data_IF_020369899096
#
_entry.id   IF_020369899096
#
_cell.length_a   1.000
_cell.length_b   1.000
_cell.length_c   1.000
_cell.angle_alpha   90.00
_cell.angle_beta   90.00
_cell.angle_gamma   90.00
#
_symmetry.space_group_name_H-M   'P 1'
#
loop_
_entity.id
_entity.type
_entity.pdbx_description
1 polymer ?
#
# COMPACT_ATOMS: atom_id res chain seq x y z
N UNK A 1 24.58 14.61 14.10
CA UNK A 1 26.32 15.19 13.94
C UNK A 1 27.20 15.58 15.06
N UNK A 2 28.54 14.90 15.19
CA UNK A 2 29.32 15.32 15.95
C UNK A 2 30.58 16.45 15.59
N UNK A 3 30.35 17.99 15.64
CA UNK A 3 30.77 18.55 15.73
C UNK A 3 31.90 18.96 16.52
N UNK A 4 32.70 19.69 15.51
CA UNK A 4 34.13 19.84 16.01
C UNK A 4 34.33 21.43 17.41
N UNK A 5 34.78 21.76 17.77
CA UNK A 5 34.99 22.70 18.78
C UNK A 5 34.03 23.96 18.12
N UNK A 6 34.54 23.99 16.66
CA UNK A 6 33.90 26.02 16.15
C UNK A 6 32.35 25.40 15.66
N UNK A 7 31.96 24.40 15.75
CA UNK A 7 30.65 23.63 15.03
C UNK A 7 30.17 23.30 13.49
N UNK A 8 31.57 23.20 13.47
CA UNK A 8 31.67 22.20 12.17
C UNK A 8 31.48 20.93 11.90
N UNK A 9 30.65 20.80 10.90
CA UNK A 9 30.25 18.79 10.75
C UNK A 9 30.64 18.90 9.25
N UNK A 10 31.14 17.84 9.71
CA UNK A 10 31.73 17.16 8.00
C UNK A 10 30.99 16.03 7.81
N UNK A 11 30.02 15.92 8.10
CA UNK A 11 29.42 14.54 8.34
C UNK A 11 27.48 15.32 8.41
N UNK A 12 26.70 15.02 7.14
CA UNK A 12 25.63 15.64 6.98
C UNK A 12 24.76 14.41 6.46
N UNK A 13 23.15 14.07 7.05
CA UNK A 13 22.15 13.25 6.84
C UNK A 13 21.69 14.24 6.24
N UNK A 14 21.55 13.49 4.66
CA UNK A 14 20.30 13.71 3.61
C UNK A 14 19.29 12.71 3.53
N UNK A 15 18.06 13.64 3.83
CA UNK A 15 16.73 12.71 2.97
C UNK A 15 16.55 13.07 1.53
N UNK A 16 16.27 12.28 0.79
CA UNK A 16 15.95 11.66 -0.89
C UNK A 16 14.43 11.44 -0.71
N UNK A 17 13.17 12.10 -0.85
CA UNK A 17 12.08 11.78 -1.12
C UNK A 17 12.14 11.10 -2.55
N UNK A 18 11.08 9.49 -2.52
CA UNK A 18 10.82 9.21 -3.73
C UNK A 18 9.32 9.60 -4.04
N UNK A 19 9.06 10.45 -5.09
CA UNK A 19 7.62 10.59 -5.81
C UNK A 19 7.14 9.52 -6.54
N UNK A 20 6.25 8.95 -5.85
CA UNK A 20 4.92 8.05 -6.14
C UNK A 20 4.42 7.93 -7.51
N UNK A 21 4.15 7.04 -8.21
CA UNK A 21 3.50 7.09 -9.25
C UNK A 21 2.35 7.99 -9.27
N UNK A 22 1.16 7.87 -9.82
CA UNK A 22 0.21 8.10 -9.98
C UNK A 22 -0.70 7.57 -9.59
N UNK A 23 -1.69 7.17 -8.54
CA UNK A 23 -2.69 6.21 -8.06
C UNK A 23 -3.44 5.09 -9.33
N UNK A 24 -3.33 4.15 -9.66
CA UNK A 24 -4.49 3.46 -10.24
C UNK A 24 -5.79 2.97 -9.91
N UNK A 25 -6.92 3.33 -10.91
CA UNK A 25 -8.27 3.14 -10.35
C UNK A 25 -8.60 2.24 -10.30
N UNK A 26 -8.72 0.98 -9.33
CA UNK A 26 -8.89 -0.33 -9.05
C UNK A 26 -10.20 -0.61 -9.43
N UNK A 27 -11.34 0.56 -9.02
CA UNK A 27 -12.48 -0.04 -8.81
C UNK A 27 -14.04 1.35 -9.17
N UNK A 28 -15.13 0.95 -9.04
CA UNK A 28 -15.70 1.79 -8.73
C UNK A 28 -17.19 0.81 -8.45
N UNK A 29 -17.96 1.60 -7.59
CA UNK A 29 -19.51 1.15 -6.92
C UNK A 29 -20.17 1.94 -6.66
N UNK A 30 -21.46 2.09 -7.49
CA UNK A 30 -22.18 2.64 -7.30
C UNK A 30 -23.83 1.92 -6.53
N UNK A 31 -23.95 2.72 -5.70
CA UNK A 31 -24.94 1.86 -4.44
C UNK A 31 -26.11 2.65 -4.78
N UNK A 32 -27.42 1.86 -5.10
CA UNK A 32 -28.74 2.67 -5.18
C UNK A 32 -29.96 1.65 -6.25
N UNK A 33 -31.16 2.21 -5.98
CA UNK A 33 -32.37 1.64 -6.99
C UNK A 33 -31.71 2.43 -8.90
N UNK A 34 -32.88 2.48 -9.50
CA UNK A 34 -32.97 3.37 -10.69
C UNK A 34 -33.18 4.76 -10.10
N UNK A 35 -32.29 5.68 -10.86
CA UNK A 35 -32.73 6.67 -10.85
C UNK A 35 -33.18 7.88 -11.88
N UNK A 36 -33.94 8.68 -11.44
CA UNK A 36 -35.34 9.74 -11.87
C UNK A 36 -33.82 11.08 -12.58
N UNK A 37 -34.56 11.44 -13.24
CA UNK A 37 -34.56 13.03 -13.40
C UNK A 37 -34.75 13.97 -11.96
N UNK A 38 -33.69 14.14 -12.05
CA UNK A 38 -33.25 15.28 -10.82
C UNK A 38 -32.88 14.87 -9.62
N UNK A 39 -32.68 13.17 -9.80
CA UNK A 39 -31.64 12.88 -8.46
C UNK A 39 -30.29 12.79 -8.49
N UNK A 40 -29.88 13.17 -7.46
CA UNK A 40 -27.93 12.72 -6.82
C UNK A 40 -27.54 11.57 -6.59
N UNK A 41 -26.89 10.92 -7.41
CA UNK A 41 -26.18 9.59 -6.42
C UNK A 41 -24.58 9.69 -6.41
N UNK A 42 -24.43 9.17 -5.22
CA UNK A 42 -22.76 9.11 -4.78
C UNK A 42 -22.25 7.57 -5.21
N UNK A 43 -20.99 8.40 -6.11
CA UNK A 43 -20.40 6.94 -6.25
C UNK A 43 -19.19 6.67 -5.43
N UNK A 44 -18.68 5.48 -5.26
CA UNK A 44 -17.27 4.97 -4.50
C UNK A 44 -16.13 4.63 -5.68
N UNK A 45 -15.24 5.55 -5.58
CA UNK A 45 -14.09 4.96 -6.37
C UNK A 45 -12.94 4.69 -5.64
N UNK A 46 -12.39 3.35 -5.97
CA UNK A 46 -11.42 2.63 -5.42
C UNK A 46 -10.07 2.90 -6.33
N UNK A 47 -9.27 3.39 -5.36
CA UNK A 47 -7.46 3.55 -5.89
C UNK A 47 -6.73 2.46 -5.39
N UNK A 48 -5.36 2.44 -6.22
CA UNK A 48 -4.17 1.73 -5.23
C UNK A 48 -4.06 1.67 -3.81
N UNK A 49 -3.10 3.12 -3.56
CA UNK A 49 -3.09 3.89 -2.56
C UNK A 49 -2.79 5.55 -2.99
N UNK A 50 -3.19 6.78 -2.67
CA UNK A 50 -2.73 7.70 -2.91
C UNK A 50 -1.65 8.20 -2.27
N UNK A 51 -0.86 7.64 -1.56
CA UNK A 51 0.38 7.63 -0.89
C UNK A 51 0.64 8.71 -0.17
N UNK A 52 -1.05 9.47 0.66
CA UNK A 52 -0.73 10.54 0.94
C UNK A 52 -0.94 11.90 0.54
N UNK A 53 -0.88 11.76 -1.06
CA UNK A 53 -0.97 13.00 -1.64
C UNK A 53 -2.48 13.15 -2.26
N UNK A 54 -3.43 13.83 -1.71
CA UNK A 54 -4.69 14.12 -2.45
C UNK A 54 -5.13 14.20 -3.80
N UNK A 55 -5.75 13.51 -4.74
CA UNK A 55 -6.22 13.61 -5.95
C UNK A 55 -7.53 14.65 -5.58
N UNK A 56 -7.60 15.45 -6.07
CA UNK A 56 -8.64 16.99 -5.98
C UNK A 56 -8.96 17.03 -6.99
N UNK A 57 -8.99 16.62 -8.19
CA UNK A 57 -9.71 17.12 -9.41
C UNK A 57 -10.27 15.64 -9.99
N UNK A 58 -11.52 15.52 -10.58
CA UNK A 58 -12.13 14.79 -11.57
C UNK A 58 -12.67 14.97 -12.74
N UNK A 59 -11.94 14.78 -13.80
CA UNK A 59 -12.71 14.47 -15.54
C UNK A 59 -13.50 13.47 -15.91
N UNK A 60 -14.54 13.62 -16.71
CA UNK A 60 -15.41 12.56 -17.29
C UNK A 60 -16.77 12.30 -16.30
N UNK A 61 -17.59 11.18 -17.15
CA UNK A 61 -18.57 11.15 -16.93
C UNK A 61 -19.10 9.76 -16.51
N UNK A 62 -20.34 9.43 -15.94
CA UNK A 62 -20.77 8.37 -15.53
C UNK A 62 -22.22 8.52 -16.44
N UNK A 63 -22.88 7.35 -16.67
CA UNK A 63 -24.08 7.70 -18.06
C UNK A 63 -24.10 8.51 -18.74
N UNK A 64 -22.88 9.21 -18.73
CA UNK A 64 -22.98 10.50 -19.95
C UNK A 64 -23.62 11.91 -18.84
N UNK A 65 -23.48 11.26 -17.65
CA UNK A 65 -23.45 12.77 -16.60
C UNK A 65 -22.04 13.32 -16.26
N UNK A 66 -21.49 14.69 -15.69
CA UNK A 66 -20.42 14.98 -15.52
C UNK A 66 -20.79 14.49 -13.73
N UNK A 67 -19.03 13.71 -13.44
CA UNK A 67 -19.05 13.75 -12.40
C UNK A 67 -18.02 14.53 -11.32
N UNK A 68 -18.55 15.27 -10.21
CA UNK A 68 -18.18 16.45 -9.42
C UNK A 68 -18.19 15.83 -8.19
N UNK A 69 -17.62 16.75 -7.51
CA UNK A 69 -17.78 16.79 -6.13
C UNK A 69 -16.87 15.96 -5.30
N UNK A 70 -15.56 15.76 -5.93
CA UNK A 70 -14.80 14.28 -5.67
C UNK A 70 -13.92 14.76 -4.27
N UNK A 71 -14.26 14.19 -3.25
CA UNK A 71 -14.31 14.02 -1.62
C UNK A 71 -13.25 12.90 -1.71
N UNK A 72 -12.22 13.11 -1.03
CA UNK A 72 -10.96 11.44 -0.48
C UNK A 72 -11.94 11.28 0.88
N UNK A 73 -12.17 10.16 1.15
CA UNK A 73 -12.58 9.16 2.25
C UNK A 73 -11.59 8.81 3.17
N UNK A 74 -10.40 8.17 2.50
CA UNK A 74 -9.06 7.53 2.91
C UNK A 74 -8.19 7.48 1.57
N UNK A 75 -7.09 7.07 1.90
CA UNK A 75 -5.83 7.09 1.29
C UNK A 75 -6.26 5.81 -0.25
N UNK A 76 -6.99 4.99 -0.21
CA UNK A 76 -7.95 4.10 -1.23
C UNK A 76 -8.99 4.26 -1.86
N UNK A 77 -9.51 5.33 -1.14
CA UNK A 77 -11.36 5.29 -1.09
C UNK A 77 -11.68 6.71 -1.39
N UNK A 78 -12.28 7.08 -2.69
CA UNK A 78 -12.94 8.44 -3.09
C UNK A 78 -14.27 8.27 -3.48
N UNK A 79 -15.13 9.32 -3.39
CA UNK A 79 -16.89 9.84 -3.54
C UNK A 79 -16.28 10.28 -4.31
N UNK A 80 -17.46 10.78 -5.78
CA UNK A 80 -18.02 11.81 -6.66
C UNK A 80 -19.46 11.38 -6.67
N UNK A 81 -19.72 12.49 -7.17
CA UNK A 81 -21.33 12.47 -7.43
C UNK A 81 -21.71 12.75 -8.68
N UNK A 82 -22.92 12.47 -9.18
CA UNK A 82 -23.89 12.86 -10.34
C UNK A 82 -24.72 12.93 -10.34
N UNK A 83 -25.64 14.27 -11.31
CA UNK A 83 -26.80 14.41 -11.44
C UNK A 83 -27.52 14.10 -12.30
N UNK A 84 -28.62 13.20 -12.01
CA UNK A 84 -29.43 13.40 -13.88
C UNK A 84 -29.93 14.37 -14.63
N UNK A 85 -29.83 15.28 -15.15
CA UNK A 85 -30.00 16.51 -15.52
C UNK A 85 -31.62 16.32 -15.58
N UNK A 86 -32.29 17.63 -16.18
CA UNK A 86 -33.69 18.12 -17.01
C UNK A 86 -33.12 17.46 -18.43
N UNK A 87 -34.32 16.48 -19.01
CA UNK A 87 -34.12 15.58 -20.19
C UNK A 87 -33.01 15.24 -20.42
N UNK A 88 -32.89 14.18 -19.50
CA UNK A 88 -32.19 13.60 -19.22
C UNK A 88 -32.93 11.78 -19.39
N UNK A 89 -32.28 10.21 -19.68
CA UNK A 89 -32.92 8.95 -19.49
C UNK A 89 -32.48 8.74 -17.97
N UNK A 90 -33.63 7.98 -17.57
CA UNK A 90 -33.27 7.34 -15.87
C UNK A 90 -32.26 6.40 -16.55
N UNK A 91 -31.21 6.25 -15.08
CA UNK A 91 -30.32 5.46 -14.66
C UNK A 91 -30.31 4.25 -14.33
N UNK A 92 -30.81 3.00 -14.99
CA UNK A 92 -31.06 2.04 -13.93
C UNK A 92 -29.51 0.93 -13.72
N UNK A 93 -29.52 0.81 -12.28
CA UNK A 93 -28.04 0.76 -11.40
C UNK A 93 -28.40 -0.61 -11.55
N UNK A 94 -29.14 -1.90 -12.62
CA UNK A 94 -28.88 -3.20 -12.35
C UNK A 94 -28.41 -3.52 -13.91
N UNK A 95 -28.03 -3.01 -14.26
CA UNK A 95 -27.04 -2.54 -15.73
C UNK A 95 -25.58 -2.67 -15.83
N UNK A 96 -25.10 -2.94 -16.93
CA UNK A 96 -23.69 -2.13 -17.59
C UNK A 96 -23.83 -0.46 -17.45
N UNK A 97 -23.27 0.29 -16.76
CA UNK A 97 -23.54 1.87 -17.37
C UNK A 97 -21.82 2.26 -17.51
N UNK A 98 -21.83 2.65 -18.87
CA UNK A 98 -21.07 3.32 -19.56
C UNK A 98 -20.64 4.23 -18.24
N UNK A 99 -19.09 4.32 -18.25
CA UNK A 99 -18.52 5.74 -17.67
C UNK A 99 -17.27 5.39 -18.65
N UNK A 100 -16.22 6.65 -18.05
CA UNK A 100 -15.22 7.59 -18.84
C UNK A 100 -14.68 8.51 -17.83
N UNK A 101 -13.83 8.09 -16.88
CA UNK A 101 -12.98 9.74 -15.95
C UNK A 101 -11.71 9.29 -15.80
N UNK A 102 -10.70 10.65 -15.36
CA UNK A 102 -9.81 10.26 -14.89
C UNK A 102 -9.83 11.17 -13.05
N UNK A 103 -8.89 11.21 -12.21
CA UNK A 103 -8.47 12.10 -11.70
C UNK A 103 -7.11 12.68 -11.45
N UNK A 104 -6.79 13.76 -11.32
CA UNK A 104 -5.37 14.56 -11.14
C UNK A 104 -5.39 14.82 -9.63
N UNK A 105 -4.06 14.68 -9.48
CA UNK A 105 -3.14 15.33 -7.84
C UNK A 105 -3.29 16.82 -7.68
N UNK A 106 -3.26 17.17 -8.31
CA UNK A 106 -3.16 18.86 -8.56
C UNK A 106 -1.44 19.51 -8.82
N UNK A 107 -0.90 18.66 -8.82
CA UNK A 107 0.61 18.85 -9.72
C UNK A 107 0.32 18.39 -11.02
N UNK A 108 -0.72 18.40 -11.74
CA UNK A 108 -1.00 18.11 -13.07
C UNK A 108 -0.52 16.75 -13.30
N UNK A 109 -0.58 15.88 -12.66
CA UNK A 109 -0.65 14.57 -13.14
C UNK A 109 -2.21 13.71 -13.08
N UNK A 110 -2.35 13.50 -13.82
CA UNK A 110 -3.74 12.37 -14.52
C UNK A 110 -3.80 10.98 -14.24
N UNK A 111 -4.73 10.36 -13.65
CA UNK A 111 -4.61 8.95 -13.31
C UNK A 111 -4.70 8.53 -14.92
N UNK A 112 -4.46 7.23 -15.20
CA UNK A 112 -4.99 6.44 -16.84
C UNK A 112 -6.65 6.46 -16.41
N UNK A 113 -6.75 6.63 -18.30
CA UNK A 113 -8.43 6.97 -18.18
C UNK A 113 -9.63 5.62 -17.61
N UNK A 114 -9.72 5.46 -16.69
CA UNK A 114 -11.22 4.51 -15.94
C UNK A 114 -11.99 3.97 -16.65
N UNK A 115 -12.62 3.51 -17.62
CA UNK A 115 -13.68 2.95 -18.59
C UNK A 115 -14.41 1.57 -18.49
N UNK A 116 -14.22 0.91 -17.59
CA UNK A 116 -14.62 -0.12 -16.69
C UNK A 116 -15.89 -0.14 -16.86
N UNK A 117 -17.20 -0.63 -17.04
CA UNK A 117 -18.48 0.25 -16.78
C UNK A 117 -18.81 -0.74 -15.00
N UNK A 118 -19.30 -0.14 -14.72
CA UNK A 118 -19.69 -0.36 -12.96
C UNK A 118 -20.58 -1.77 -13.04
N UNK A 119 -19.94 -2.99 -11.87
CA UNK A 119 -21.02 -3.54 -11.38
C UNK A 119 -21.05 -3.60 -10.17
N UNK A 120 -22.24 -4.21 -9.43
CA UNK A 120 -21.63 -3.78 -7.89
C UNK A 120 -20.74 -5.05 -6.81
N UNK A 121 -20.85 -4.86 -5.87
CA UNK A 121 -20.04 -5.52 -5.04
C UNK A 121 -19.58 -6.95 -5.21
N UNK A 122 -18.41 -7.41 -5.86
CA UNK A 122 -18.32 -9.05 -6.34
C UNK A 122 -18.40 -9.94 -5.53
N UNK A 123 -19.63 -10.56 -6.48
CA UNK A 123 -20.32 -11.82 -5.52
C UNK A 123 -20.08 -12.92 -5.23
N UNK A 124 -20.31 -13.77 -4.05
CA UNK A 124 -19.90 -15.01 -3.90
C UNK A 124 -20.54 -15.67 -5.09
N UNK A 125 -20.99 -16.61 -6.25
CA UNK A 125 -21.79 -16.85 -7.05
C UNK A 125 -21.86 -18.53 -6.71
N UNK A 126 -22.82 -18.82 -7.08
CA UNK A 126 -23.04 -20.78 -7.17
C UNK A 126 -21.76 -21.25 -8.00
N UNK A 127 -21.12 -22.29 -7.60
CA UNK A 127 -20.06 -23.36 -7.96
C UNK A 127 -19.33 -22.36 -8.78
N UNK A 128 -18.76 -21.28 -7.78
CA UNK A 128 -17.40 -20.19 -8.39
C UNK A 128 -16.70 -19.81 -6.98
N UNK A 129 -15.53 -19.59 -7.51
CA UNK A 129 -14.24 -19.26 -6.90
C UNK A 129 -14.03 -17.81 -6.63
N UNK A 130 -14.35 -16.92 -5.66
CA UNK A 130 -13.83 -15.73 -5.78
C UNK A 130 -12.40 -15.08 -4.71
N UNK A 131 -11.31 -14.35 -5.09
CA UNK A 131 -10.88 -13.90 -4.61
C UNK A 131 -9.69 -12.33 -4.10
N UNK A 132 -10.39 -12.62 -2.62
CA UNK A 132 -10.56 -10.82 -2.35
C UNK A 132 -9.21 -10.91 -1.70
N UNK A 133 -8.18 -9.51 -1.71
CA UNK A 133 -6.81 -9.27 -1.80
C UNK A 133 -6.12 -8.33 -0.80
N UNK A 134 -5.21 -8.71 -0.50
CA UNK A 134 -5.10 -7.53 0.95
C UNK A 134 -3.13 -7.73 0.95
N UNK A 135 -2.89 -6.41 0.29
CA UNK A 135 -1.29 -6.37 0.89
C UNK A 135 -0.75 -6.12 2.24
N UNK A 136 0.19 -7.51 2.58
CA UNK A 136 1.25 -6.53 4.05
C UNK A 136 2.11 -6.50 4.37
N UNK A 137 2.75 -5.10 5.19
CA UNK A 137 3.78 -4.65 5.47
C UNK A 137 4.21 -4.81 6.87
N UNK A 138 5.41 -6.61 6.95
CA UNK A 138 5.62 -6.99 8.02
C UNK A 138 7.00 -8.08 7.48
N UNK A 139 7.89 -7.99 8.28
CA UNK A 139 9.62 -8.50 8.28
C UNK A 139 9.26 -9.45 9.05
N UNK A 140 7.98 -10.38 10.18
CA UNK A 140 7.37 -11.38 10.30
C UNK A 140 7.54 -12.58 9.24
N UNK A 141 7.84 -13.89 9.87
CA UNK A 141 7.46 -14.95 8.89
C UNK A 141 5.72 -14.78 8.79
N UNK A 142 5.49 -15.35 7.51
CA UNK A 142 3.82 -15.90 7.12
C UNK A 142 3.52 -16.91 8.26
N UNK A 143 4.50 -18.12 8.98
CA UNK A 143 3.96 -18.68 10.04
C UNK A 143 3.61 -18.10 11.25
N UNK A 144 4.07 -16.73 11.63
CA UNK A 144 3.77 -16.00 12.37
C UNK A 144 2.68 -15.41 12.70
N UNK A 145 1.85 -15.45 11.86
CA UNK A 145 0.41 -15.04 11.87
C UNK A 145 -0.21 -15.16 13.30
N UNK A 146 -0.59 -14.08 13.64
CA UNK A 146 -1.25 -13.92 14.65
C UNK A 146 -2.82 -14.38 14.67
N UNK A 147 -3.43 -13.68 13.53
CA UNK A 147 -4.80 -13.95 13.63
C UNK A 147 -5.37 -13.35 12.03
N UNK A 148 -6.91 -13.71 11.53
CA UNK A 148 -7.28 -13.40 10.43
C UNK A 148 -8.59 -13.03 10.67
N UNK A 149 -9.25 -11.50 10.94
CA UNK A 149 -10.65 -11.36 10.50
C UNK A 149 -11.18 -11.25 9.78
N UNK A 150 -12.76 -11.87 9.38
CA UNK A 150 -13.13 -11.41 8.17
C UNK A 150 -15.26 -11.11 8.55
N UNK A 151 -15.36 -10.66 7.51
CA UNK A 151 -17.22 -11.02 7.88
C UNK A 151 -18.00 -10.99 6.18
N UNK A 152 -18.67 -12.31 6.47
CA UNK A 152 -19.51 -12.56 5.10
C UNK A 152 -20.91 -12.48 5.44
N UNK A 153 -21.90 -12.44 4.65
CA UNK A 153 -23.23 -12.30 4.39
C UNK A 153 -23.26 -13.87 3.32
N UNK A 154 -23.89 -14.24 3.76
CA UNK A 154 -24.05 -15.58 2.59
C UNK A 154 -25.88 -16.25 3.61
N UNK A 155 -26.51 -16.61 2.82
CA UNK A 155 -27.74 -17.29 2.85
C UNK A 155 -27.76 -18.82 3.28
N UNK A 156 -26.53 -19.55 3.41
CA UNK A 156 -25.83 -20.90 3.49
C UNK A 156 -24.54 -20.74 3.66
N UNK A 157 -24.12 -21.16 4.63
CA UNK A 157 -22.62 -20.86 5.13
C UNK A 157 -21.95 -22.29 4.99
N UNK A 158 -22.85 -23.64 4.85
CA UNK A 158 -22.30 -24.94 4.75
C UNK A 158 -21.58 -25.16 2.89
N UNK A 159 -21.81 -24.07 2.25
CA UNK A 159 -21.61 -24.23 0.88
C UNK A 159 -19.88 -23.70 0.48
N UNK A 160 -19.91 -22.27 1.83
CA UNK A 160 -18.70 -22.28 1.46
C UNK A 160 -17.17 -22.95 2.27
N UNK A 161 -16.26 -22.65 1.23
CA UNK A 161 -14.89 -22.84 0.98
C UNK A 161 -14.05 -21.79 1.22
N UNK A 162 -13.09 -21.60 2.43
CA UNK A 162 -11.97 -20.47 3.13
C UNK A 162 -11.07 -20.69 2.65
N UNK A 163 -10.18 -20.02 1.96
CA UNK A 163 -8.65 -20.47 2.17
C UNK A 163 -8.15 -19.39 2.46
N UNK A 164 -7.11 -19.06 2.88
CA UNK A 164 -5.88 -18.21 3.09
C UNK A 164 -4.73 -18.54 2.22
N UNK A 165 -4.21 -17.65 1.19
CA UNK A 165 -3.19 -17.75 0.32
C UNK A 165 -1.77 -17.06 0.54
N UNK A 166 -0.77 -17.19 1.29
CA UNK A 166 0.42 -16.14 1.37
C UNK A 166 1.22 -15.56 -0.26
N UNK A 167 2.26 -14.63 0.21
CA UNK A 167 2.60 -13.99 -1.02
C UNK A 167 3.36 -15.33 -1.50
N UNK A 168 3.85 -15.91 -1.19
CA UNK A 168 4.30 -17.26 -1.52
C UNK A 168 3.79 -18.43 -2.23
N UNK A 169 2.32 -18.08 -2.75
CA UNK A 169 1.60 -19.42 -2.93
C UNK A 169 1.44 -20.29 -2.19
N UNK A 170 2.10 -20.26 -0.59
CA UNK A 170 1.83 -21.86 0.22
C UNK A 170 0.34 -21.00 0.62
N UNK A 171 -0.89 -21.78 1.02
CA UNK A 171 -2.09 -21.91 1.03
C UNK A 171 -2.75 -23.03 2.65
N UNK A 172 -3.24 -22.16 3.39
CA UNK A 172 -4.04 -22.63 4.01
C UNK A 172 -5.61 -22.77 4.02
N UNK A 173 -6.24 -24.25 4.21
CA UNK A 173 -7.67 -23.98 4.96
C UNK A 173 -8.15 -23.19 5.82
N UNK A 174 -8.89 -21.96 6.08
CA UNK A 174 -9.80 -21.47 7.18
C UNK A 174 -10.84 -22.39 7.51
N UNK A 175 -11.89 -22.14 6.34
CA UNK A 175 -13.00 -22.70 6.97
C UNK A 175 -13.66 -23.98 5.76
N UNK A 176 -13.75 -25.26 6.03
CA UNK A 176 -14.05 -25.95 5.04
C UNK A 176 -15.78 -26.45 5.31
N UNK A 177 -16.70 -26.22 4.56
CA UNK A 177 -18.48 -26.32 4.74
C UNK A 177 -18.71 -26.91 6.32
N UNK A 178 -18.65 -25.63 6.75
CA UNK A 178 -19.52 -25.20 8.39
C UNK A 178 -20.93 -24.25 8.36
N UNK A 179 -21.42 -24.86 9.35
CA UNK A 179 -22.98 -24.40 9.85
C UNK A 179 -23.97 -24.60 9.61
N UNK A 180 -23.95 -25.64 8.96
CA UNK A 180 -24.98 -26.41 8.08
C UNK A 180 -25.76 -25.03 7.66
N UNK A 181 -27.01 -25.34 7.74
CA UNK A 181 -28.24 -24.39 6.91
C UNK A 181 -28.63 -23.23 7.59
N UNK A 182 -27.36 -22.79 8.29
CA UNK A 182 -26.99 -21.54 8.75
C UNK A 182 -26.45 -20.27 8.16
N UNK A 183 -26.30 -18.97 8.55
CA UNK A 183 -26.42 -17.89 7.92
C UNK A 183 -25.12 -16.78 8.55
N UNK A 184 -24.64 -16.66 7.53
CA UNK A 184 -23.24 -15.52 7.83
C UNK A 184 -21.92 -15.84 9.26
N UNK A 185 -21.10 -15.24 8.65
CA UNK A 185 -19.82 -14.88 9.41
C UNK A 185 -20.13 -13.47 9.72
N UNK A 186 -19.96 -13.19 11.24
CA UNK A 186 -19.92 -12.12 11.71
C UNK A 186 -19.17 -11.63 12.39
N UNK A 187 -18.32 -11.02 12.74
CA UNK A 187 -17.06 -10.34 13.80
C UNK A 187 -16.12 -11.78 13.62
N UNK A 188 -15.64 -12.59 12.68
CA UNK A 188 -15.90 -13.55 12.68
C UNK A 188 -13.71 -13.49 12.79
N UNK A 189 -13.20 -13.95 13.89
CA UNK A 189 -11.42 -14.36 13.98
C UNK A 189 -11.20 -15.59 13.80
N UNK A 190 -10.08 -15.62 13.01
CA UNK A 190 -9.27 -17.06 12.59
C UNK A 190 -8.37 -16.63 13.55
N UNK A 191 -7.64 -18.01 14.24
CA UNK A 191 -6.38 -17.68 15.74
C UNK A 191 -6.14 -18.88 16.25
N UNK A 192 -4.78 -19.10 16.44
CA UNK A 192 -4.41 -20.05 16.71
C UNK A 192 -5.21 -20.58 18.45
N UNK A 193 -5.21 -21.02 18.82
CA UNK A 193 -6.23 -21.26 20.19
C UNK A 193 -7.55 -20.76 20.75
N UNK A 194 -8.10 -20.63 18.74
CA UNK A 194 -9.69 -20.06 18.93
C UNK A 194 -10.92 -22.08 19.20
N UNK A 195 -11.86 -21.68 19.39
CA UNK A 195 -12.87 -22.55 19.34
C UNK A 195 -13.08 -23.37 17.61
N UNK A 196 -13.22 -24.58 17.96
CA UNK A 196 -13.12 -25.33 16.24
C UNK A 196 -14.72 -24.90 15.73
N UNK A 197 -14.61 -24.61 14.80
CA UNK A 197 -15.48 -24.05 14.07
C UNK A 197 -16.32 -25.35 13.23
N UNK A 198 -16.07 -26.24 13.76
CA UNK A 198 -16.99 -27.71 14.15
C UNK A 198 -17.73 -28.17 15.44
N UNK A 199 -17.39 -27.34 15.77
CA UNK A 199 -18.28 -26.83 17.09
C UNK A 199 -19.21 -25.93 17.60
N UNK A 200 -18.95 -24.56 16.17
CA UNK A 200 -20.10 -23.29 15.90
C UNK A 200 -21.24 -23.48 15.48
N UNK A 201 -21.45 -22.85 15.76
CA UNK A 201 -23.26 -22.62 15.30
C UNK A 201 -23.26 -21.23 14.19
N UNK A 202 -23.61 -21.03 12.81
CA UNK A 202 -24.31 -19.79 12.36
C UNK A 202 -25.06 -18.66 13.33
N UNK A 203 -25.16 -17.08 13.45
CA UNK A 203 -24.19 -16.66 12.74
C UNK A 203 -22.73 -16.92 13.47
N UNK A 204 -21.35 -17.74 12.70
CA UNK A 204 -20.14 -17.69 13.18
C UNK A 204 -19.27 -15.93 13.88
N UNK A 205 -19.70 -16.02 15.25
CA UNK A 205 -19.16 -15.16 16.06
C UNK A 205 -17.99 -15.19 16.91
N UNK A 206 -16.87 -14.25 16.83
CA UNK A 206 -16.16 -14.51 17.87
C UNK A 206 -14.53 -15.37 17.31
N UNK A 207 -14.03 -15.62 18.11
CA UNK A 207 -12.52 -16.32 17.33
C UNK A 207 -12.02 -18.04 17.55
N UNK A 208 -12.21 -18.29 16.29
CA UNK A 208 -11.83 -19.90 16.17
C UNK A 208 -10.87 -20.10 15.67
N UNK A 209 -10.15 -21.53 15.58
CA UNK A 209 -8.79 -22.03 14.82
C UNK A 209 -8.77 -22.48 13.87
N UNK A 210 -8.30 -22.16 12.47
CA UNK A 210 -8.50 -22.65 11.39
C UNK A 210 -8.57 -23.98 10.89
N UNK A 211 -8.84 -24.87 10.06
CA UNK A 211 -8.85 -25.67 9.80
C UNK A 211 -7.57 -26.58 9.63
N UNK A 212 -6.51 -25.65 8.74
CA UNK A 212 -5.20 -25.88 9.00
C UNK A 212 -4.51 -24.64 9.41
N UNK A 213 -3.19 -25.66 10.49
CA UNK A 213 -2.64 -24.20 11.13
C UNK A 213 -1.80 -23.43 10.39
N UNK A 214 -1.82 -22.10 10.96
CA UNK A 214 -0.53 -21.10 10.19
C UNK A 214 0.56 -21.51 10.41
N UNK A 215 1.06 -22.01 11.24
CA UNK A 215 2.25 -22.59 10.41
C UNK A 215 2.97 -23.55 9.54
N UNK A 216 1.72 -24.11 8.76
CA UNK A 216 1.85 -24.41 7.02
C UNK A 216 1.78 -23.25 6.46
N UNK A 217 2.13 -22.07 6.51
CA UNK A 217 2.42 -20.99 5.49
C UNK A 217 3.78 -21.11 5.75
N UNK A 218 5.12 -20.20 4.60
CA UNK A 218 6.17 -20.05 4.27
C UNK A 218 6.49 -18.89 3.91
N UNK A 219 7.43 -18.58 3.69
CA UNK A 219 8.06 -17.05 3.18
C UNK A 219 8.13 -15.91 3.90
N UNK A 220 8.23 -14.55 3.79
CA UNK A 220 7.88 -13.86 4.77
C UNK A 220 6.54 -13.25 4.93
N UNK A 221 5.94 -12.45 5.92
CA UNK A 221 4.69 -11.80 5.61
C UNK A 221 4.48 -10.55 5.02
N UNK A 222 5.45 -10.19 4.44
CA UNK A 222 5.67 -9.40 3.12
C UNK A 222 4.84 -9.05 1.66
N UNK A 223 3.74 -8.79 1.62
CA UNK A 223 3.46 -9.12 -0.01
C UNK A 223 1.71 -9.09 -0.07
N UNK A 224 1.17 -9.70 -1.02
CA UNK A 224 0.00 -10.16 -1.41
C UNK A 224 -0.99 -10.95 -0.67
N UNK A 225 -1.42 -10.60 0.29
CA UNK A 225 -2.42 -12.14 0.78
C UNK A 225 -3.71 -12.27 -0.23
N UNK A 226 -3.99 -12.98 -0.43
CA UNK A 226 -5.51 -13.57 -0.69
C UNK A 226 -6.10 -14.49 0.41
N UNK A 227 -7.34 -14.12 0.42
CA UNK A 227 -8.68 -14.80 1.17
C UNK A 227 -9.57 -15.28 -0.34
N UNK A 228 -9.44 -16.65 -0.77
CA UNK A 228 -10.14 -17.33 -1.76
C UNK A 228 -11.40 -17.99 -1.07
N UNK A 229 -13.06 -17.35 -1.60
CA UNK A 229 -13.49 -17.92 -1.35
C UNK A 229 -14.51 -18.90 -2.10
N UNK A 230 -14.66 -19.93 -2.22
CA UNK A 230 -15.61 -21.04 -3.18
C UNK A 230 -17.29 -21.13 -2.72
N UNK A 231 -18.22 -20.82 -3.47
CA UNK A 231 -19.19 -21.36 -3.27
C UNK A 231 -19.46 -23.22 -3.87
N UNK A 232 -19.47 -23.72 -3.24
CA UNK A 232 -19.47 -25.16 -3.95
C UNK A 232 -20.65 -25.73 -4.01
N UNK A 233 -22.05 -25.08 -4.01
CA UNK A 233 -23.51 -25.28 -4.47
C UNK A 233 -23.83 -24.56 -5.19
N UNK A 234 -25.50 -24.22 -5.25
CA UNK A 234 -26.09 -23.46 -6.16
C UNK A 234 -27.47 -23.05 -5.00
N UNK A 235 -28.30 -21.88 -5.81
CA UNK A 235 -29.07 -21.21 -5.29
C UNK A 235 -28.78 -20.06 -4.21
N UNK A 236 -27.91 -20.14 -3.77
CA UNK A 236 -27.40 -19.10 -2.74
C UNK A 236 -26.43 -17.88 -2.74
N UNK A 237 -26.52 -16.79 -3.24
CA UNK A 237 -25.26 -16.32 -3.24
C UNK A 237 -24.64 -14.62 -2.05
N UNK A 238 -23.67 -14.59 -2.17
CA UNK A 238 -23.33 -13.62 -0.70
C UNK A 238 -22.17 -12.48 -1.05
N UNK A 239 -21.56 -12.21 -0.23
CA UNK A 239 -20.90 -10.92 -0.66
C UNK A 239 -19.77 -10.93 0.57
N UNK A 240 -18.27 -11.09 0.64
CA UNK A 240 -17.24 -10.76 1.42
C UNK A 240 -17.70 -9.12 1.88
N UNK A 241 -17.89 -8.63 3.27
CA UNK A 241 -18.41 -7.06 3.56
C UNK A 241 -16.66 -6.33 4.47
N UNK A 242 -15.42 -7.36 4.77
CA UNK A 242 -13.90 -6.89 4.73
C UNK A 242 -13.59 -8.05 5.73
N UNK A 243 -12.14 -8.00 5.53
CA UNK A 243 -11.21 -9.08 6.28
C UNK A 243 -10.24 -8.44 6.66
N UNK A 244 -9.29 -9.01 7.52
CA UNK A 244 -7.82 -7.96 8.16
C UNK A 244 -6.83 -9.10 8.58
N UNK A 245 -5.63 -9.02 8.73
CA UNK A 245 -4.54 -10.03 9.27
C UNK A 245 -3.24 -9.08 10.09
N UNK A 246 -2.67 -10.02 11.07
CA UNK A 246 -1.79 -9.49 12.15
C UNK A 246 -0.51 -10.31 12.43
N UNK A 247 0.79 -9.23 13.21
CA UNK A 247 2.20 -10.13 12.84
C UNK A 247 2.70 -9.28 14.15
N UNK A 248 4.07 -9.37 14.33
CA UNK A 248 4.80 -7.96 15.15
C UNK A 248 6.41 -8.55 15.03
N UNK A 249 6.93 -6.89 15.12
CA UNK A 249 8.60 -6.94 15.06
C UNK A 249 9.67 -5.87 16.34
N UNK A 250 11.17 -6.48 15.90
CA UNK A 250 12.15 -5.94 16.55
C UNK A 250 13.40 -5.29 16.05
N UNK A 251 14.27 -4.43 17.05
CA UNK A 251 15.85 -4.31 16.11
C UNK A 251 17.21 -3.30 17.36
N UNK A 252 18.24 -3.27 16.75
CA UNK A 252 19.29 -2.73 17.50
C UNK A 252 20.50 -2.48 16.69
N UNK A 253 21.70 -1.61 17.33
CA UNK A 253 23.01 -1.08 17.03
C UNK A 253 24.24 -1.03 17.54
N UNK A 254 25.50 0.00 16.99
CA UNK A 254 26.01 0.34 17.65
C UNK A 254 28.04 0.14 17.08
N UNK A 255 28.57 1.50 17.23
CA UNK A 255 29.89 2.03 16.34
C UNK A 255 30.86 1.85 17.39
N UNK A 256 31.84 3.11 17.45
CA UNK A 256 32.63 3.86 16.56
C UNK A 256 34.16 3.84 16.88
N UNK A 257 35.01 5.04 16.16
CA UNK A 257 35.95 5.98 16.24
C UNK A 257 37.18 5.58 15.97
N UNK A 258 38.12 6.60 16.37
CA UNK A 258 38.19 8.01 14.87
C UNK A 258 39.60 8.30 15.65
N UNK A 259 40.31 9.52 14.38
CA UNK A 259 41.33 10.33 14.07
C UNK A 259 41.14 11.23 13.08
N UNK A 260 41.73 12.40 12.20
CA UNK A 260 42.63 13.34 13.66
C UNK A 260 41.64 14.32 14.16
N UNK A 261 40.86 15.29 14.16
CA UNK A 261 40.45 16.34 14.97
C UNK A 261 39.80 17.62 13.98
N UNK A 262 40.36 17.97 12.54
CA UNK A 262 39.82 19.36 11.95
C UNK A 262 38.76 19.15 11.43
N UNK A 263 37.22 19.63 11.38
CA UNK A 263 36.48 18.93 10.20
C UNK A 263 36.16 19.84 8.96
N UNK A 264 36.12 19.01 8.02
CA UNK A 264 35.73 19.61 6.70
C UNK A 264 34.07 20.12 7.37
N UNK A 265 33.77 20.98 6.62
CA UNK A 265 32.17 21.83 6.82
C UNK A 265 31.65 21.63 5.52
N UNK A 266 30.17 20.95 5.18
CA UNK A 266 29.63 20.77 4.72
C UNK A 266 28.66 21.72 4.55
N UNK A 267 28.18 22.66 3.34
CA UNK A 267 27.81 23.84 3.03
C UNK A 267 26.25 23.24 1.58
N UNK A 268 26.32 22.54 1.48
CA UNK A 268 25.24 21.77 0.40
C UNK A 268 23.88 21.26 1.41
N UNK A 269 22.62 21.33 1.13
CA UNK A 269 21.60 20.99 1.78
C UNK A 269 21.29 20.10 2.44
N UNK A 270 20.49 19.62 3.14
CA UNK A 270 19.76 18.57 4.42
C UNK A 270 18.93 18.05 3.86
N UNK A 271 18.44 18.33 2.79
CA UNK A 271 17.27 18.14 2.04
C UNK A 271 17.48 17.60 0.68
N UNK A 272 17.77 16.59 -0.60
CA UNK A 272 18.13 15.95 -2.17
C UNK A 272 16.95 16.87 -2.62
N UNK A 273 16.65 17.27 -3.87
CA UNK A 273 15.37 17.10 -4.86
C UNK A 273 15.20 15.84 -4.52
N UNK A 274 13.30 16.17 -4.24
CA UNK A 274 12.96 14.49 -4.77
C UNK A 274 13.06 14.04 -6.05
N UNK A 275 13.06 12.63 -5.86
CA UNK A 275 13.01 11.96 -7.25
C UNK A 275 11.62 10.97 -8.19
N UNK A 276 11.37 11.21 -9.44
CA UNK A 276 10.64 9.95 -9.37
C UNK A 276 10.97 8.85 -9.24
N UNK A 277 9.97 7.84 -8.50
CA UNK A 277 10.54 6.70 -8.59
C UNK A 277 10.57 6.18 -10.55
N UNK A 278 10.82 4.65 -11.08
CA UNK A 278 10.56 4.42 -12.21
C UNK A 278 12.21 5.38 -12.73
N UNK A 279 12.91 6.09 -12.51
CA UNK A 279 13.63 7.06 -13.24
C UNK A 279 14.60 6.55 -13.58
N UNK A 280 15.04 5.25 -13.50
CA UNK A 280 16.12 4.56 -13.76
C UNK A 280 17.49 4.78 -12.94
N UNK A 281 18.40 3.94 -12.67
CA UNK A 281 19.43 4.02 -11.97
C UNK A 281 20.65 4.91 -12.91
N UNK A 282 21.12 5.38 -11.85
CA UNK A 282 22.74 6.65 -12.39
C UNK A 282 22.51 7.60 -12.46
N UNK A 283 21.15 8.27 -11.66
CA UNK A 283 20.11 9.35 -11.66
C UNK A 283 21.23 10.25 -10.61
N UNK A 284 21.49 11.53 -10.74
CA UNK A 284 22.35 12.33 -9.76
C UNK A 284 21.32 12.93 -8.72
N UNK A 285 21.05 12.48 -7.33
CA UNK A 285 20.30 12.67 -7.14
C UNK A 285 20.55 14.28 -5.86
N UNK A 286 21.59 14.05 -5.63
CA UNK A 286 22.25 15.40 -4.69
C UNK A 286 24.02 15.55 -5.10
N UNK A 287 24.16 17.03 -4.88
CA UNK A 287 25.76 17.06 -5.43
C UNK A 287 26.10 17.67 -4.02
N UNK A 288 27.00 17.15 -2.98
CA UNK A 288 27.68 17.68 -1.61
C UNK A 288 28.66 18.17 -2.33
N UNK A 289 28.91 19.65 -1.14
CA UNK A 289 29.57 20.50 -0.95
C UNK A 289 30.42 20.71 0.35
N UNK A 290 31.73 21.15 0.14
CA UNK A 290 32.17 21.08 1.59
C UNK A 290 33.47 21.99 1.66
N UNK A 291 33.86 22.78 2.87
CA UNK A 291 35.10 23.52 2.62
C UNK A 291 35.91 23.32 3.94
N UNK A 292 37.48 23.16 3.28
CA UNK A 292 38.02 22.59 4.65
C UNK A 292 39.80 23.24 4.06
N UNK A 293 41.15 23.41 4.60
CA UNK A 293 41.97 24.24 4.43
C UNK A 293 42.56 23.20 3.72
N UNK A 294 42.53 21.80 3.75
CA UNK A 294 42.65 21.12 2.60
C UNK A 294 42.01 20.28 2.21
N UNK A 295 42.27 19.15 0.57
CA UNK A 295 41.69 18.48 -0.30
C UNK A 295 40.46 18.13 0.98
N UNK A 296 39.39 18.02 0.17
CA UNK A 296 38.21 16.99 0.62
C UNK A 296 37.86 15.90 -0.59
N UNK A 297 37.85 15.06 0.20
CA UNK A 297 37.04 13.59 -0.73
C UNK A 297 35.76 12.96 0.13
N UNK A 298 34.89 12.80 -0.64
CA UNK A 298 33.31 12.80 -0.29
C UNK A 298 33.29 11.53 -0.33
N UNK A 299 32.70 10.35 0.53
CA UNK A 299 32.32 9.18 0.48
C UNK A 299 30.44 9.20 1.38
N UNK A 300 30.07 7.72 1.64
CA UNK A 300 28.68 7.61 2.00
C UNK A 300 29.09 6.91 3.22
N UNK A 301 28.29 7.62 4.67
CA UNK A 301 28.91 7.02 6.04
C UNK A 301 28.24 5.49 5.61
N UNK A 302 28.53 4.36 6.16
CA UNK A 302 28.02 2.96 6.10
C UNK A 302 26.99 2.57 7.16
N UNK A 303 25.84 3.82 6.92
CA UNK A 303 24.34 3.93 7.33
C UNK A 303 23.07 3.87 7.22
N UNK A 304 21.99 3.79 7.55
CA UNK A 304 21.07 3.93 6.41
C UNK A 304 20.94 3.19 5.16
N UNK A 305 20.40 4.06 4.17
CA UNK A 305 20.36 3.66 3.27
C UNK A 305 21.68 4.23 2.08
N UNK A 306 22.93 4.25 2.30
CA UNK A 306 23.93 4.50 1.63
C UNK A 306 24.56 3.42 0.59
N UNK A 307 24.27 2.31 1.14
CA UNK A 307 24.55 1.05 -0.41
C UNK A 307 23.10 1.45 -1.53
N UNK A 308 22.53 1.88 -1.57
CA UNK A 308 21.36 2.40 -2.55
C UNK A 308 22.03 3.47 -3.57
N UNK A 309 23.17 3.69 -3.05
CA UNK A 309 23.60 4.74 -3.76
C UNK A 309 25.35 4.86 -4.06
N UNK A 310 26.31 5.74 -4.77
CA UNK A 310 27.23 5.32 -5.09
C UNK A 310 27.86 7.37 -5.00
N UNK A 311 28.86 7.71 -4.24
CA UNK A 311 29.31 8.78 -4.58
C UNK A 311 30.87 9.33 -5.23
N UNK A 312 30.98 10.44 -5.96
CA UNK A 312 31.88 10.52 -6.96
C UNK A 312 32.87 11.30 -5.97
N UNK A 313 34.17 10.81 -5.62
CA UNK A 313 34.66 11.04 -4.39
C UNK A 313 35.32 12.38 -4.46
N UNK A 314 35.75 13.26 -5.99
CA UNK A 314 36.34 13.98 -6.25
C UNK A 314 34.93 15.41 -6.46
N UNK A 315 33.98 14.80 -6.58
CA UNK A 315 32.98 15.97 -7.28
C UNK A 315 31.61 16.47 -6.25
N UNK A 316 31.59 15.27 -5.41
CA UNK A 316 30.48 15.32 -4.48
C UNK A 316 29.18 15.10 -5.06
N UNK A 317 29.38 14.24 -6.37
CA UNK A 317 27.93 14.03 -7.33
C UNK A 317 27.44 12.76 -6.34
N UNK A 318 25.99 12.19 -5.42
CA UNK A 318 26.03 11.19 -5.26
C UNK A 318 24.68 10.64 -6.17
N UNK A 319 24.71 9.36 -7.01
CA UNK A 319 23.94 9.10 -7.91
C UNK A 319 23.17 7.60 -6.97
N UNK A 320 21.85 7.59 -7.59
CA UNK A 320 21.33 5.97 -7.15
C UNK A 320 21.81 4.42 -7.84
N UNK A 321 22.30 3.52 -7.56
CA UNK A 321 22.87 2.46 -7.92
C UNK A 321 22.12 0.91 -8.29
N UNK A 322 20.53 1.47 -7.84
CA UNK A 322 19.47 0.50 -8.27
C UNK A 322 18.11 1.90 -8.75
N UNK A 323 17.10 1.38 -9.42
CA UNK A 323 15.80 2.10 -9.51
C UNK A 323 15.14 2.52 -8.45
N UNK A 324 14.75 3.71 -8.34
CA UNK A 324 14.17 4.03 -7.13
C UNK A 324 12.62 3.58 -7.24
N UNK A 325 12.06 2.89 -6.05
CA UNK A 325 10.75 2.56 -6.38
C UNK A 325 10.24 2.78 -5.04
N UNK A 326 8.82 3.65 -4.61
CA UNK A 326 8.43 3.87 -3.94
C UNK A 326 7.64 3.25 -2.90
N UNK A 327 7.12 2.07 -3.26
CA UNK A 327 5.93 0.95 -2.84
C UNK A 327 7.41 0.30 -2.13
N UNK A 328 8.76 -0.37 -2.93
CA UNK A 328 9.46 -0.28 -2.16
C UNK A 328 10.67 0.36 -0.85
N UNK A 329 10.61 1.44 -1.37
CA UNK A 329 11.47 2.71 -0.27
C UNK A 329 10.64 4.04 -0.98
N UNK A 330 9.65 4.66 0.15
CA UNK A 330 8.99 6.40 0.06
C UNK A 330 10.39 7.21 0.16
N UNK A 331 11.54 7.08 0.73
CA UNK A 331 12.18 7.60 1.09
C UNK A 331 13.71 7.06 1.52
N UNK A 332 14.64 7.71 1.37
CA UNK A 332 15.88 7.76 1.40
C UNK A 332 16.65 8.50 2.42
N UNK A 333 17.42 7.90 3.31
CA UNK A 333 18.11 9.02 4.20
C UNK A 333 19.55 8.50 4.14
N UNK A 334 20.73 8.91 3.72
CA UNK A 334 22.40 8.42 3.96
C UNK A 334 23.25 10.21 4.28
N UNK A 335 24.05 9.60 4.60
CA UNK A 335 24.96 10.32 5.85
C UNK A 335 26.34 10.89 4.50
N UNK A 336 26.26 11.59 4.13
CA UNK A 336 27.45 12.38 3.49
C UNK A 336 28.69 12.39 4.25
N UNK A 337 29.82 12.04 4.15
CA UNK A 337 30.81 12.20 4.86
C UNK A 337 31.62 12.55 3.78
N UNK A 338 32.55 14.57 4.59
CA UNK A 338 33.43 15.23 3.60
C UNK A 338 34.61 14.48 4.25
N UNK A 339 35.75 14.14 3.93
CA UNK A 339 36.83 13.77 4.74
C UNK A 339 38.02 14.68 4.12
N UNK A 340 38.84 14.95 5.21
CA UNK A 340 40.27 15.89 4.42
C UNK A 340 41.38 14.66 4.49
N UNK A 341 42.04 15.31 3.59
CA UNK A 341 43.18 14.61 3.32
C UNK A 341 44.30 14.23 4.48
N UNK A 342 44.16 14.23 5.44
CA UNK A 342 44.93 13.73 6.54
C UNK A 342 43.51 12.79 7.08
N UNK A 343 42.51 13.07 7.24
CA UNK A 343 41.60 11.60 7.36
C UNK A 343 40.14 12.36 8.13
N UNK A 344 40.45 13.57 8.52
CA UNK A 344 39.27 14.14 9.04
C UNK A 344 37.39 14.22 9.19
N UNK A 345 37.44 13.21 9.78
CA UNK A 345 35.97 12.83 9.76
C UNK A 345 35.30 13.19 11.01
N UNK A 346 34.18 13.94 11.05
CA UNK A 346 33.09 13.34 12.06
C UNK A 346 32.49 11.90 11.97
N UNK A 347 32.33 11.14 13.04
CA UNK A 347 31.53 10.22 12.86
C UNK A 347 30.78 9.87 14.19
#
# INVERSE_FOLDING_TARGET
VATDAAGNASEQAVTLSVVPDIPVITGIVLAGETLGVGDTATITIFIDDDHGIPLNAIDGTLAGYDLTNLTRIDNRTYSAQFTVVEGGQSVAVSGSIPLSFSLEDGLGRDTALYNTPVSGLQAITDFSTTDYRLYVDSDASAADLLSLGFNIQHSYDYDLVISLIAPDDSSIMLVYMRGSSGNNFIDTVIAPGGSALADGSAPFTGTFTPEQAFSNLTGGARGVWTLRIADEAQADVGYLQGWNIQFTDYSGSMGPTSIDAALPVITSADMATAIDENSNVGQTVYIAAATDANNITYSLKAVDDHAAFSINSSTGAVTLSTNPDYETKESYSFTVVATDAAGNASE
#
